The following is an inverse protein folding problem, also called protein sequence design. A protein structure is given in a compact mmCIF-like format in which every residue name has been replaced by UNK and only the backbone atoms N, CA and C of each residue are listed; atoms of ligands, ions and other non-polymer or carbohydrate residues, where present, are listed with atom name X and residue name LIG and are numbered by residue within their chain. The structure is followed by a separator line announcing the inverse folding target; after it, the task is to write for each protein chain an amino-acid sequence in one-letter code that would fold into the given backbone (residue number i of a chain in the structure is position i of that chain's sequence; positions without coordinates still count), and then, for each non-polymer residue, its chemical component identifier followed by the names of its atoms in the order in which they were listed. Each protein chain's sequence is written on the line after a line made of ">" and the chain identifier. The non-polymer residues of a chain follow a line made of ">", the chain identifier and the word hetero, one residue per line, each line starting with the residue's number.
data_IF_752975946892
#
_entry.id   IF_752975946892
#
_cell.length_a   1.000
_cell.length_b   1.000
_cell.length_c   1.000
_cell.angle_alpha   90.00
_cell.angle_beta   90.00
_cell.angle_gamma   90.00
#
_symmetry.space_group_name_H-M   'P 1'
#
loop_
_entity.id
_entity.type
_entity.pdbx_description
1 polymer ?
#
# COMPACT_ATOMS: atom_id res chain seq x y z
N UNK A 1 12.60 -15.40 16.87
CA UNK A 1 11.79 -14.78 15.81
C UNK A 1 12.93 -13.59 15.30
N UNK A 2 12.97 -13.82 13.95
CA UNK A 2 13.64 -12.46 13.02
C UNK A 2 12.92 -10.91 13.42
N UNK A 3 14.04 -9.68 13.15
CA UNK A 3 13.20 -8.92 12.85
C UNK A 3 12.56 -8.37 11.71
N UNK A 4 11.65 -7.64 11.48
CA UNK A 4 10.87 -7.51 10.21
C UNK A 4 11.98 -6.21 9.13
N UNK A 5 11.83 -7.21 8.33
CA UNK A 5 12.39 -6.60 6.85
C UNK A 5 11.45 -4.88 6.74
N UNK A 6 12.25 -4.09 6.37
CA UNK A 6 11.59 -2.91 5.80
C UNK A 6 10.93 -3.13 4.53
N UNK A 7 10.99 -4.06 4.19
CA UNK A 7 9.87 -4.55 2.98
C UNK A 7 8.15 -4.79 3.66
N UNK A 8 8.78 -5.93 5.23
CA UNK A 8 7.84 -6.51 5.90
C UNK A 8 6.84 -4.86 6.63
N UNK A 9 7.91 -4.30 6.91
CA UNK A 9 7.00 -2.96 7.37
C UNK A 9 6.35 -1.78 6.57
N UNK A 10 6.74 -1.49 5.35
CA UNK A 10 6.47 -1.30 4.44
C UNK A 10 4.60 -1.91 3.76
N UNK A 11 4.96 -2.98 3.67
CA UNK A 11 3.63 -3.96 3.65
C UNK A 11 2.79 -3.69 4.39
N UNK A 12 3.03 -3.85 5.78
CA UNK A 12 2.08 -3.68 6.93
C UNK A 12 1.64 -2.28 7.04
N UNK A 13 2.59 -1.39 7.10
CA UNK A 13 2.08 -0.01 6.87
C UNK A 13 1.11 0.29 5.68
N UNK A 14 1.47 0.03 4.44
CA UNK A 14 0.00 0.55 3.45
C UNK A 14 -1.34 -0.47 3.66
N UNK A 15 -1.01 -1.71 4.19
CA UNK A 15 -2.24 -1.95 4.35
C UNK A 15 -3.37 -1.53 5.48
N UNK A 16 -2.57 -1.32 7.00
CA UNK A 16 -2.95 -0.45 7.85
C UNK A 16 -3.42 0.61 7.50
N UNK A 17 -3.08 1.53 6.60
CA UNK A 17 -3.47 2.76 5.64
C UNK A 17 -4.57 2.56 4.98
N UNK A 18 -4.48 1.24 4.12
CA UNK A 18 -5.78 0.90 3.47
C UNK A 18 -7.01 0.77 4.19
N UNK A 19 -7.21 -0.06 5.52
CA UNK A 19 -7.80 -0.48 6.41
C UNK A 19 -8.67 0.67 7.14
N UNK A 20 -7.30 1.31 7.72
CA UNK A 20 -7.84 3.06 8.25
C UNK A 20 -9.04 3.61 7.58
N UNK A 21 -8.25 4.13 6.07
CA UNK A 21 -8.74 5.01 5.53
C UNK A 21 -9.19 5.28 4.35
N UNK A 22 -9.41 3.51 3.61
CA UNK A 22 -9.80 3.21 2.02
C UNK A 22 -8.57 3.91 1.26
N UNK A 23 -7.54 4.48 1.13
CA UNK A 23 -6.70 4.90 0.21
C UNK A 23 -5.44 4.46 0.91
N UNK A 24 -4.32 4.03 -0.11
CA UNK A 24 -3.18 3.50 -0.10
C UNK A 24 -2.16 4.74 0.04
N UNK A 25 -1.43 4.77 0.72
CA UNK A 25 -0.52 6.18 0.69
C UNK A 25 0.13 6.32 -0.24
N UNK A 26 0.49 7.44 -0.21
CA UNK A 26 1.76 7.91 -1.52
C UNK A 26 3.47 7.66 -0.86
N UNK A 27 4.15 7.63 -1.72
CA UNK A 27 5.84 6.98 -1.36
C UNK A 27 6.16 8.17 -0.46
N UNK A 28 6.01 9.75 0.07
CA UNK A 28 5.88 10.28 0.76
C UNK A 28 5.34 10.20 2.24
N UNK A 29 4.62 9.72 2.44
CA UNK A 29 3.85 9.00 3.47
C UNK A 29 4.25 7.85 4.01
N UNK A 30 4.81 7.37 3.28
CA UNK A 30 5.23 5.90 3.36
C UNK A 30 6.45 6.02 4.27
N UNK A 31 7.18 7.23 3.01
CA UNK A 31 8.68 7.31 4.31
C UNK A 31 8.69 7.89 5.71
N UNK A 32 7.56 9.25 5.61
CA UNK A 32 7.47 9.49 7.01
C UNK A 32 6.85 8.82 7.86
N UNK A 33 5.84 7.55 7.50
CA UNK A 33 5.50 6.51 8.33
C UNK A 33 6.83 5.41 8.81
N UNK A 34 7.52 5.27 8.02
CA UNK A 34 8.61 4.23 8.28
C UNK A 34 9.69 5.10 8.63
N UNK A 35 9.49 6.29 9.07
CA UNK A 35 11.01 7.42 9.39
C UNK A 35 11.95 7.26 8.26
N UNK A 36 12.01 7.22 7.48
CA UNK A 36 13.14 7.05 5.98
C UNK A 36 12.48 8.82 5.32
N UNK A 37 14.03 8.66 4.62
CA UNK A 37 14.01 10.11 3.68
C UNK A 37 12.80 9.67 2.43
N UNK A 38 12.21 10.99 1.96
CA UNK A 38 11.67 10.73 0.44
C UNK A 38 12.16 9.60 -0.26
N UNK A 39 13.30 9.62 -0.87
CA UNK A 39 14.15 8.91 -1.88
C UNK A 39 14.04 7.76 -1.56
N UNK A 40 14.45 7.46 0.25
CA UNK A 40 14.37 6.00 0.56
C UNK A 40 13.01 4.99 0.59
N UNK A 41 12.08 5.69 0.73
CA UNK A 41 10.66 5.54 0.81
C UNK A 41 10.59 5.59 -0.52
N UNK A 42 10.39 6.16 -1.48
CA UNK A 42 10.16 5.75 -2.73
C UNK A 42 10.96 4.72 -3.25
N UNK A 43 12.39 4.56 -2.91
CA UNK A 43 12.99 2.90 -3.11
C UNK A 43 12.43 1.94 -2.57
N UNK A 44 12.07 2.37 -1.48
CA UNK A 44 10.99 0.93 -0.54
C UNK A 44 10.16 0.40 -1.22
N UNK A 45 9.25 1.34 -2.32
CA UNK A 45 7.87 1.43 -2.56
C UNK A 45 8.25 0.27 -4.10
N UNK A 46 9.34 0.76 -4.46
CA UNK A 46 9.48 0.10 -5.74
C UNK A 46 9.88 -1.39 -5.56
N UNK A 47 10.83 -1.50 -4.43
CA UNK A 47 11.43 -2.50 -3.78
C UNK A 47 10.54 -3.87 -3.43
N UNK A 48 9.79 -2.82 -2.96
CA UNK A 48 8.13 -4.07 -2.39
C UNK A 48 7.82 -4.59 -3.26
N UNK A 49 7.01 -3.52 -4.87
CA UNK A 49 6.60 -4.20 -5.90
C UNK A 49 7.45 -4.72 -6.39
N UNK A 50 8.62 -5.02 -6.96
CA UNK A 50 9.64 -5.67 -7.45
C UNK A 50 9.70 -7.24 -6.58
N UNK A 51 9.39 -6.91 -5.25
CA UNK A 51 9.39 -8.50 -4.76
C UNK A 51 8.19 -9.56 -4.97
N UNK A 52 7.66 -8.98 -5.87
CA UNK A 52 6.65 -10.24 -5.95
C UNK A 52 5.02 -10.18 -5.37
N UNK A 53 5.14 -9.02 -4.69
CA UNK A 53 3.44 -8.83 -3.94
C UNK A 53 2.10 -8.66 -5.47
N UNK A 54 0.94 -9.31 -4.86
CA UNK A 54 0.38 -8.77 -5.86
C UNK A 54 -0.38 -6.98 -5.94
N UNK A 55 -0.33 -6.35 -6.78
CA UNK A 55 -0.47 -5.15 -6.47
C UNK A 55 -0.02 -4.84 -7.77
N UNK A 56 -0.40 -3.25 -8.17
CA UNK A 56 0.17 -2.42 -9.08
C UNK A 56 0.23 -1.00 -8.99
N UNK A 57 1.06 -0.46 -9.11
CA UNK A 57 1.54 1.39 -9.27
C UNK A 57 0.40 1.54 -10.23
N UNK A 58 0.06 2.90 -10.36
CA UNK A 58 -0.88 3.52 -11.57
C UNK A 58 0.46 4.03 -12.99
N UNK A 59 -0.08 3.53 -13.97
CA UNK A 59 0.83 3.89 -14.84
C UNK A 59 1.70 5.09 -14.96
N UNK A 60 2.99 5.02 -14.95
CA UNK A 60 3.83 6.52 -14.62
C UNK A 60 3.50 8.01 -13.59
N UNK A 61 3.24 6.75 -12.63
CA UNK A 61 2.81 8.04 -11.27
C UNK A 61 3.86 6.62 -9.94
N UNK A 62 3.93 7.12 -9.26
CA UNK A 62 4.63 6.57 -7.72
C UNK A 62 2.88 6.02 -7.24
N UNK A 63 1.58 6.14 -7.37
CA UNK A 63 0.29 6.00 -7.29
C UNK A 63 0.57 4.45 -7.06
N UNK A 64 -0.21 3.68 -5.46
CA UNK A 64 -0.42 2.68 -5.98
C UNK A 64 -2.23 2.72 -5.90
N UNK A 65 -2.72 1.72 -7.27
CA UNK A 65 -3.65 1.66 -7.65
C UNK A 65 -4.05 -0.08 -7.43
N UNK A 66 -3.76 -0.87 -6.73
CA UNK A 66 -4.11 -1.69 -5.95
C UNK A 66 -2.83 -2.40 -5.77
N UNK A 67 -3.39 -2.88 -4.58
CA UNK A 67 -2.90 -3.88 -3.31
C UNK A 67 -3.39 -4.72 -2.66
N UNK A 68 -3.46 -5.85 -3.32
CA UNK A 68 -4.28 -6.88 -2.61
C UNK A 68 -4.22 -7.24 -1.11
N UNK A 69 -5.60 -7.39 -0.60
CA UNK A 69 -7.13 -7.33 -1.86
C UNK A 69 -7.79 -6.23 -1.74
N UNK A 70 -6.79 -5.11 -1.67
CA UNK A 70 -7.59 -4.05 -1.88
C UNK A 70 -7.14 -3.17 -3.63
N UNK A 71 -8.26 -2.25 -3.85
CA UNK A 71 -7.84 -1.57 -5.34
C UNK A 71 -8.77 -0.53 -4.84
N UNK A 72 -7.92 0.74 -5.57
CA UNK A 72 -8.08 2.15 -4.77
C UNK A 72 -9.46 2.93 -6.12
N UNK A 73 -8.77 1.67 -7.09
CA UNK A 73 -9.69 2.11 -7.85
C UNK A 73 -11.19 1.32 -8.07
N UNK A 74 -12.61 1.86 -8.26
CA UNK A 74 -13.66 1.33 -8.48
C UNK A 74 -13.85 -0.65 -8.74
N UNK A 75 -14.44 -1.49 -8.49
CA UNK A 75 -14.37 -2.42 -8.75
C UNK A 75 -15.75 -3.09 -8.48
N UNK A 76 -16.10 -4.24 -9.13
CA UNK A 76 -17.48 -4.99 -8.92
C UNK A 76 -17.46 -5.62 -7.42
N UNK A 77 -16.37 -5.69 -7.23
CA UNK A 77 -15.38 -6.12 -5.68
C UNK A 77 -15.83 -5.69 -4.63
N UNK A 78 -17.05 -4.73 -4.02
CA UNK A 78 -16.78 -4.18 -2.41
C UNK A 78 -16.50 -4.56 -1.54
N UNK A 79 -15.41 -4.33 -0.71
CA UNK A 79 -15.14 -5.11 0.29
C UNK A 79 -15.70 -3.69 1.69
N UNK A 80 -15.94 -4.18 2.38
CA UNK A 80 -16.79 -3.58 3.80
C UNK A 80 -16.05 -4.00 4.78
N UNK A 81 -15.38 -3.25 5.59
CA UNK A 81 -14.69 -3.31 6.59
C UNK A 81 -15.54 -2.60 8.11
N UNK A 82 -15.72 -2.98 9.42
CA UNK A 82 -16.71 -2.57 10.40
C UNK A 82 -17.97 -2.05 9.97
N UNK A 83 -18.29 -1.78 9.24
CA UNK A 83 -19.80 -1.85 8.84
C UNK A 83 -19.83 -0.71 7.47
N UNK A 84 -18.29 -0.05 7.11
CA UNK A 84 -18.11 1.26 6.33
C UNK A 84 -17.68 0.57 5.20
N UNK A 85 -18.53 0.88 3.48
CA UNK A 85 -17.41 0.25 2.38
C UNK A 85 -17.10 1.56 2.12
N UNK A 86 -15.79 1.50 2.06
CA UNK A 86 -14.76 2.44 1.56
C UNK A 86 -14.04 1.89 0.26
N UNK A 87 -13.88 0.47 0.36
CA UNK A 87 -12.77 -0.73 -0.53
C UNK A 87 -13.40 -1.10 -1.85
N UNK A 88 -13.02 -1.46 -3.17
CA UNK A 88 -13.29 -2.27 -3.61
C UNK A 88 -11.79 -3.14 -3.57
N UNK A 89 -12.05 -4.91 -3.80
CA UNK A 89 -11.41 -5.96 -4.39
C UNK A 89 -10.60 -5.78 -5.75
N UNK A 90 -9.37 -6.60 -5.63
CA UNK A 90 -9.16 -6.74 -6.87
C UNK A 90 -9.58 -7.96 -7.87
#
# INVERSE_FOLDING_TARGET
>A
MSNPTILDQAFHTIMKRMVKTGQAPFYTELASELGLSVEEGKKTLHDLFTSGIPGWPYPRTDLIASFAPFNNLPTQYRITIEGQQKWFGQ
#
